data_IF_331101644598
#
_entry.id   IF_331101644598
#
_cell.length_a   1.000
_cell.length_b   1.000
_cell.length_c   1.000
_cell.angle_alpha   90.00
_cell.angle_beta   90.00
_cell.angle_gamma   90.00
#
_symmetry.space_group_name_H-M   'P 1'
#
loop_
_entity.id
_entity.type
_entity.pdbx_description
1 polymer ?
#
# COMPACT_ATOMS: atom_id res chain seq x y z
N UNK A 1 19.13 -8.61 17.86
CA UNK A 1 18.73 -7.40 17.61
C UNK A 1 16.99 -6.77 17.38
N UNK A 2 16.66 -5.34 17.37
CA UNK A 2 15.17 -5.37 17.14
C UNK A 2 15.28 -4.79 15.71
N UNK A 3 14.07 -5.76 14.55
CA UNK A 3 14.25 -4.95 13.54
C UNK A 3 14.08 -3.72 13.48
N UNK A 4 14.24 -2.75 12.88
CA UNK A 4 13.82 -1.83 12.74
C UNK A 4 13.76 -1.23 10.82
N UNK A 5 12.71 -0.68 10.42
CA UNK A 5 12.40 -0.36 9.43
C UNK A 5 13.18 0.34 8.31
N UNK A 6 13.50 -0.01 6.96
CA UNK A 6 14.79 1.05 6.59
C UNK A 6 13.99 2.35 5.91
N UNK A 7 15.04 2.92 5.96
CA UNK A 7 14.68 3.97 5.15
C UNK A 7 14.52 3.97 3.22
N UNK A 8 13.75 4.46 3.22
CA UNK A 8 13.31 4.68 1.57
C UNK A 8 13.84 5.66 0.94
N UNK A 9 14.37 5.58 -0.14
CA UNK A 9 14.57 7.01 -0.93
C UNK A 9 13.15 7.76 -1.95
N UNK A 10 13.05 8.75 -1.66
CA UNK A 10 11.32 9.19 -2.58
C UNK A 10 12.19 10.88 -2.73
N UNK A 11 11.32 10.92 -3.71
CA UNK A 11 11.47 12.40 -3.75
C UNK A 11 10.66 13.45 -2.85
N UNK A 12 11.51 14.51 -2.50
CA UNK A 12 11.10 15.56 -1.82
C UNK A 12 9.55 16.81 -2.39
N UNK A 13 10.11 16.26 -4.03
CA UNK A 13 8.72 16.67 -4.66
C UNK A 13 7.88 16.00 -5.18
N UNK A 14 6.97 16.19 -5.55
CA UNK A 14 5.39 15.03 -6.04
C UNK A 14 6.87 14.46 -7.32
N UNK A 15 5.46 13.61 -8.28
CA UNK A 15 6.32 12.91 -9.08
C UNK A 15 7.14 13.89 -10.35
N UNK A 16 7.94 14.16 -10.58
CA UNK A 16 8.42 14.96 -11.26
C UNK A 16 8.03 15.15 -12.91
N UNK A 17 7.62 13.75 -13.63
CA UNK A 17 6.95 13.91 -14.40
C UNK A 17 5.90 14.38 -15.28
N UNK A 18 5.09 15.58 -14.51
CA UNK A 18 3.53 16.17 -14.50
C UNK A 18 3.48 16.36 -15.80
N UNK A 19 3.85 16.11 -16.99
CA UNK A 19 3.20 15.87 -18.42
C UNK A 19 3.37 14.85 -19.43
N UNK A 20 3.67 14.03 -18.26
CA UNK A 20 4.60 12.69 -19.12
C UNK A 20 2.70 12.07 -19.53
N UNK A 21 3.13 11.11 -20.92
CA UNK A 21 2.32 10.45 -21.41
C UNK A 21 1.54 9.45 -19.87
N UNK A 22 -0.12 9.67 -20.24
CA UNK A 22 -0.89 9.42 -18.79
C UNK A 22 -0.57 7.77 -17.83
N UNK A 23 -0.84 7.28 -18.73
CA UNK A 23 0.28 5.30 -18.15
C UNK A 23 1.59 5.92 -17.42
N UNK A 24 2.64 6.49 -17.83
CA UNK A 24 3.36 7.18 -17.09
C UNK A 24 3.46 7.38 -15.66
N UNK A 25 2.27 8.85 -16.09
CA UNK A 25 2.25 10.01 -14.71
C UNK A 25 1.44 9.24 -13.98
N UNK A 26 0.61 8.06 -13.91
CA UNK A 26 -0.30 7.47 -13.34
C UNK A 26 0.88 6.15 -12.22
N UNK A 27 2.04 5.66 -12.89
CA UNK A 27 2.86 4.98 -12.40
C UNK A 27 3.57 5.52 -11.51
N UNK A 28 4.20 6.66 -12.02
CA UNK A 28 4.93 7.62 -10.82
C UNK A 28 4.16 8.38 -9.67
N UNK A 29 2.53 8.82 -10.18
CA UNK A 29 1.98 8.68 -8.78
C UNK A 29 1.98 7.39 -7.87
N UNK A 30 1.63 6.28 -8.33
CA UNK A 30 1.75 4.85 -7.47
C UNK A 30 3.07 4.84 -6.76
N UNK A 31 4.22 4.66 -7.65
CA UNK A 31 5.41 4.62 -6.79
C UNK A 31 5.67 5.69 -5.83
N UNK A 32 5.62 7.14 -6.11
CA UNK A 32 5.67 7.84 -4.72
C UNK A 32 4.72 7.65 -3.40
N UNK A 33 3.59 7.54 -4.30
CA UNK A 33 2.99 6.67 -2.70
C UNK A 33 3.20 5.73 -2.31
N UNK A 34 3.54 4.52 -2.71
CA UNK A 34 4.33 3.26 -2.01
C UNK A 34 5.37 3.70 -1.38
N UNK A 35 6.42 4.72 -1.86
CA UNK A 35 7.52 5.04 -1.22
C UNK A 35 7.24 5.74 0.06
N UNK A 36 6.39 6.55 -0.39
CA UNK A 36 5.94 7.71 0.95
C UNK A 36 5.23 6.77 1.98
N UNK A 37 3.89 5.82 1.92
CA UNK A 37 4.22 5.05 3.10
C UNK A 37 5.67 4.12 3.62
N UNK A 38 6.20 3.86 3.07
CA UNK A 38 7.02 3.22 3.60
C UNK A 38 7.92 4.41 4.49
N UNK A 39 8.15 5.15 4.12
CA UNK A 39 8.99 6.43 4.38
C UNK A 39 8.38 7.01 5.72
N UNK A 40 7.04 7.27 5.86
CA UNK A 40 6.36 6.93 7.14
C UNK A 40 6.68 5.92 8.28
N UNK A 41 6.84 4.71 8.31
CA UNK A 41 7.55 3.78 8.48
C UNK A 41 8.62 4.06 9.34
N UNK A 42 9.67 4.41 8.11
CA UNK A 42 11.00 4.61 7.84
C UNK A 42 11.62 5.15 9.87
N UNK A 43 12.67 4.26 10.30
CA UNK A 43 13.36 4.75 11.91
C UNK A 43 12.88 3.85 12.27
N UNK A 44 11.46 3.64 12.78
CA UNK A 44 10.32 2.78 14.11
C UNK A 44 10.85 1.48 13.80
N UNK A 45 10.61 1.28 15.31
CA UNK A 45 10.97 -0.16 15.77
C UNK A 45 9.22 -1.37 15.43
N UNK A 46 9.25 -2.35 15.48
CA UNK A 46 8.18 -3.28 14.98
C UNK A 46 7.29 -2.89 16.18
N UNK A 47 7.49 -2.64 17.38
CA UNK A 47 6.59 -2.51 18.33
C UNK A 47 5.56 -0.83 17.96
N UNK A 48 6.57 -0.08 17.83
CA UNK A 48 6.01 1.62 17.38
C UNK A 48 5.33 0.93 16.43
N UNK A 49 5.66 0.23 15.10
CA UNK A 49 4.73 0.00 13.64
C UNK A 49 3.24 -0.55 14.12
N UNK A 50 3.57 -1.52 15.10
CA UNK A 50 1.95 -1.99 15.70
C UNK A 50 1.49 -1.16 16.42
N UNK A 51 1.79 0.44 16.83
CA UNK A 51 1.03 0.79 17.63
C UNK A 51 0.09 1.55 17.16
N UNK A 52 -1.25 1.21 17.63
CA UNK A 52 -3.01 1.93 17.72
C UNK A 52 -2.49 3.22 18.42
N UNK A 53 -2.24 4.09 17.60
CA UNK A 53 -1.67 5.15 18.52
C UNK A 53 -2.51 6.92 18.30
N UNK A 54 -4.01 6.46 17.80
CA UNK A 54 -5.05 7.29 17.54
C UNK A 54 -6.56 6.83 18.00
N UNK A 55 -6.50 6.60 19.61
CA UNK A 55 -7.73 5.67 19.49
C UNK A 55 -8.98 6.84 19.49
N UNK A 56 -10.15 6.09 19.02
CA UNK A 56 -10.53 4.87 18.67
C UNK A 56 -10.46 4.37 17.98
N UNK A 57 -9.49 4.50 16.84
CA UNK A 57 -9.38 3.80 15.60
C UNK A 57 -8.80 2.83 15.86
N UNK A 58 -8.28 1.60 15.26
CA UNK A 58 -7.32 0.71 15.30
C UNK A 58 -6.49 0.36 14.29
N UNK A 59 -6.20 1.39 13.42
CA UNK A 59 -4.90 1.69 12.44
C UNK A 59 -4.16 1.83 12.78
N UNK A 60 -2.64 0.51 12.65
CA UNK A 60 -1.63 1.10 12.85
C UNK A 60 -0.68 1.36 11.53
N UNK A 61 0.88 2.16 11.43
CA UNK A 61 1.82 1.92 10.24
C UNK A 61 1.77 0.43 9.93
N UNK A 62 2.23 -0.61 10.71
CA UNK A 62 1.77 -2.48 10.31
C UNK A 62 0.64 -2.53 9.35
N UNK A 63 -0.57 -2.32 10.04
CA UNK A 63 -1.69 -2.47 9.58
C UNK A 63 -2.03 -2.09 8.32
N UNK A 64 -1.98 -0.95 8.11
CA UNK A 64 -1.55 -0.09 6.53
C UNK A 64 -0.64 -1.01 5.39
N UNK A 65 0.62 -0.95 5.92
CA UNK A 65 1.25 -2.05 4.71
C UNK A 65 0.61 -3.25 4.61
N UNK A 66 -0.12 -4.14 5.63
CA UNK A 66 -0.56 -5.14 5.27
C UNK A 66 -1.94 -5.22 4.55
N UNK A 67 -2.83 -3.88 4.66
CA UNK A 67 -4.02 -3.80 3.65
C UNK A 67 -3.17 -3.32 2.53
N UNK A 68 -2.18 -2.32 2.43
CA UNK A 68 -2.26 -2.18 0.91
C UNK A 68 -1.38 -3.16 0.28
N UNK A 69 -0.75 -4.53 0.93
CA UNK A 69 -0.42 -5.46 0.04
C UNK A 69 -1.68 -6.12 -0.24
N UNK A 70 -2.58 -6.45 0.41
CA UNK A 70 -3.96 -6.97 -0.02
C UNK A 70 -4.48 -6.06 -1.08
N UNK A 71 -4.99 -4.74 -0.96
CA UNK A 71 -5.56 -4.16 -1.84
C UNK A 71 -4.73 -3.89 -3.30
N UNK A 72 -3.13 -4.05 -3.55
CA UNK A 72 -2.62 -4.33 -4.70
C UNK A 72 -2.71 -5.48 -5.33
N UNK A 73 -2.48 -6.93 -4.53
CA UNK A 73 -2.89 -8.33 -5.08
C UNK A 73 -4.35 -8.12 -5.41
N UNK A 74 -5.13 -7.76 -4.62
CA UNK A 74 -6.84 -7.88 -5.13
C UNK A 74 -7.15 -7.71 -6.43
N UNK A 75 -7.08 -6.02 -7.02
CA UNK A 75 -7.65 -5.21 -7.92
C UNK A 75 -6.53 -5.65 -9.08
N UNK A 76 -5.37 -6.01 -8.94
CA UNK A 76 -3.97 -6.50 -10.14
C UNK A 76 -4.22 -7.84 -10.49
N UNK A 77 -3.38 -8.37 -9.53
CA UNK A 77 -3.29 -9.90 -9.56
C UNK A 77 -4.74 -10.55 -9.41
N UNK A 78 -5.47 -10.61 -8.78
CA UNK A 78 -6.56 -11.54 -8.81
C UNK A 78 -7.98 -10.91 -9.89
N UNK A 79 -7.86 -10.18 -9.41
CA UNK A 79 -9.37 -9.08 -10.57
C UNK A 79 -8.83 -9.27 -11.62
N UNK A 80 -7.72 -8.54 -12.36
CA UNK A 80 -7.35 -8.17 -13.28
C UNK A 80 -6.47 -9.06 -14.53
N UNK A 81 -5.86 -10.29 -13.86
CA UNK A 81 -4.58 -11.32 -14.47
C UNK A 81 -5.92 -12.17 -14.03
N UNK A 82 -6.53 -12.53 -12.94
CA UNK A 82 -7.58 -13.61 -12.70
C UNK A 82 -6.52 -14.58 -12.10
N UNK A 83 -4.92 -14.11 -11.20
CA UNK A 83 -4.46 -15.32 -10.80
C UNK A 83 -5.12 -15.77 -9.31
N UNK A 84 -4.90 -17.42 -9.34
CA UNK A 84 -5.12 -18.27 -8.12
C UNK A 84 -4.39 -17.86 -7.19
N UNK A 85 -4.24 -16.42 -6.82
CA UNK A 85 -3.62 -16.32 -5.56
C UNK A 85 -4.35 -16.22 -4.32
N UNK A 86 -3.93 -16.75 -3.16
CA UNK A 86 -4.82 -16.52 -1.85
C UNK A 86 -4.64 -14.88 -1.27
N UNK A 87 -5.63 -14.30 -0.57
CA UNK A 87 -5.01 -13.31 -0.13
C UNK A 87 -4.17 -13.01 0.98
N UNK A 88 -3.27 -12.51 1.81
CA UNK A 88 -2.05 -12.69 2.54
C UNK A 88 -2.37 -12.20 3.89
N UNK A 89 -3.78 -11.45 3.80
CA UNK A 89 -4.61 -11.01 5.39
C UNK A 89 -6.34 -11.42 5.78
N UNK A 90 -6.45 -10.70 4.83
CA UNK A 90 -7.77 -11.23 4.44
C UNK A 90 -8.40 -12.28 4.56
N UNK A 91 -9.44 -12.34 5.67
CA UNK A 91 -10.04 -14.13 5.38
C UNK A 91 -11.70 -13.71 5.47
N UNK A 92 -12.63 -14.54 5.42
CA UNK A 92 -14.08 -14.06 5.94
C UNK A 92 -14.63 -14.09 6.76
N UNK A 93 -13.80 -15.00 7.03
CA UNK A 93 -14.48 -14.75 8.90
C UNK A 93 -13.50 -13.72 9.78
N UNK A 94 -12.40 -13.00 9.41
CA UNK A 94 -11.97 -12.07 10.24
C UNK A 94 -11.41 -10.67 8.52
N UNK A 95 -12.97 -10.11 8.18
CA UNK A 95 -11.92 -9.45 7.24
C UNK A 95 -11.21 -8.33 7.47
N UNK A 96 -10.66 -7.99 8.82
CA UNK A 96 -9.96 -6.75 9.03
C UNK A 96 -8.58 -7.08 9.49
N UNK A 97 -8.53 -8.71 9.40
CA UNK A 97 -7.35 -9.01 10.23
C UNK A 97 -5.90 -8.38 9.42
N UNK A 98 -6.08 -7.57 8.33
CA UNK A 98 -4.99 -6.89 7.98
C UNK A 98 -5.13 -5.73 9.31
N UNK A 99 -5.61 -5.29 9.27
CA UNK A 99 -5.67 -4.19 10.69
C UNK A 99 -5.52 -4.53 12.09
N UNK A 100 -6.47 -5.73 12.80
CA UNK A 100 -6.18 -6.31 13.96
C UNK A 100 -5.74 -7.30 14.42
N UNK A 101 -5.04 -7.75 13.73
CA UNK A 101 -3.92 -9.10 13.53
C UNK A 101 -2.08 -8.53 13.31
N UNK A 102 -2.28 -7.35 12.91
CA UNK A 102 -0.59 -6.57 13.40
C UNK A 102 -0.28 -7.04 14.11
N UNK A 103 0.84 -7.79 14.40
CA UNK A 103 1.91 -8.25 15.16
C UNK A 103 3.23 -7.93 14.83
N UNK A 104 3.84 -7.10 15.65
CA UNK A 104 5.19 -7.01 16.32
C UNK A 104 5.96 -7.78 15.49
N UNK A 105 6.14 -9.10 15.83
CA UNK A 105 6.59 -10.07 15.53
C UNK A 105 6.82 -10.58 13.92
N UNK A 106 6.10 -10.35 13.43
CA UNK A 106 6.05 -10.66 12.15
C UNK A 106 6.02 -8.92 10.86
N UNK A 107 6.47 -8.12 11.44
CA UNK A 107 6.76 -6.76 11.53
C UNK A 107 8.11 -6.79 9.53
N UNK A 108 8.85 -7.46 9.96
CA UNK A 108 10.00 -7.81 9.13
C UNK A 108 9.17 -8.58 7.71
N UNK A 109 8.38 -9.27 8.29
CA UNK A 109 8.50 -10.41 6.93
C UNK A 109 7.12 -9.76 6.51
N UNK A 110 5.93 -9.24 7.30
CA UNK A 110 5.05 -8.42 6.44
C UNK A 110 6.02 -7.10 5.61
N UNK A 111 7.00 -6.56 5.76
CA UNK A 111 7.26 -5.22 4.38
C UNK A 111 7.93 -6.10 3.41
N UNK A 112 8.52 -7.01 3.82
CA UNK A 112 9.10 -8.05 2.43
C UNK A 112 8.02 -8.90 1.82
N UNK A 113 6.54 -9.05 2.27
CA UNK A 113 5.64 -9.10 1.62
C UNK A 113 4.96 -7.89 1.08
N UNK A 114 4.66 -6.85 1.60
CA UNK A 114 4.39 -5.65 0.71
C UNK A 114 5.40 -5.11 -0.61
N UNK A 115 7.00 -5.47 -0.51
CA UNK A 115 7.73 -4.98 -1.62
C UNK A 115 7.79 -6.01 -2.86
N UNK A 116 7.66 -7.37 -2.21
CA UNK A 116 7.31 -8.49 -3.33
C UNK A 116 5.84 -8.25 -3.84
N UNK A 117 4.79 -7.95 -3.55
CA UNK A 117 3.50 -7.67 -3.67
C UNK A 117 3.58 -6.69 -4.69
N UNK A 118 4.13 -5.23 -4.78
CA UNK A 118 4.40 -4.22 -5.45
C UNK A 118 5.41 -4.25 -6.85
N UNK A 119 6.01 -5.56 -6.16
CA UNK A 119 7.19 -5.97 -7.80
C UNK A 119 6.05 -7.33 -8.60
N UNK A 120 5.57 -7.69 -7.94
CA UNK A 120 4.71 -8.44 -8.95
C UNK A 120 3.44 -8.21 -9.74
N UNK A 121 2.80 -6.82 -8.94
CA UNK A 121 1.77 -5.89 -9.48
C UNK A 121 2.58 -4.99 -10.51
N UNK A 122 4.06 -4.74 -10.51
CA UNK A 122 4.36 -4.06 -11.58
C UNK A 122 4.72 -5.04 -12.62
N UNK A 123 5.17 -6.53 -12.35
CA UNK A 123 4.84 -7.32 -13.45
C UNK A 123 3.51 -7.77 -13.83
N UNK A 124 2.57 -7.65 -13.58
CA UNK A 124 1.20 -7.81 -13.81
C UNK A 124 0.58 -6.99 -14.93
N UNK A 125 1.17 -5.58 -14.27
CA UNK A 125 0.24 -4.81 -15.13
C UNK A 125 1.16 -4.46 -16.61
N UNK A 126 2.64 -5.22 -16.67
CA UNK A 126 3.91 -5.32 -17.80
C UNK A 126 2.46 -5.15 -19.40
N UNK A 127 2.23 -4.40 -20.39
CA UNK A 127 2.00 -4.56 -21.58
C UNK A 127 0.66 -4.59 -21.14
N UNK A 128 -0.13 -4.19 -20.33
CA UNK A 128 -1.61 -3.95 -20.03
C UNK A 128 -2.00 -2.49 -20.27
N UNK A 129 -3.05 -2.65 -21.28
CA UNK A 129 -3.89 -1.21 -21.79
C UNK A 129 -4.41 -0.34 -21.01
N UNK A 130 -4.75 1.03 -20.98
CA UNK A 130 -5.18 1.57 -19.82
C UNK A 130 -7.13 1.31 -20.19
N UNK A 131 -7.11 0.98 -21.70
CA UNK A 131 -8.23 0.45 -21.90
C UNK A 131 -8.69 -1.17 -21.76
N UNK A 132 -7.99 -1.69 -21.14
CA UNK A 132 -8.20 -2.95 -21.14
C UNK A 132 -9.09 -3.03 -19.62
N UNK A 133 -10.29 -4.45 -19.85
CA UNK A 133 -11.06 -3.76 -18.78
C UNK A 133 -11.56 -5.37 -18.07
N UNK A 134 -12.28 -5.66 -17.22
CA UNK A 134 -12.70 -6.65 -16.13
C UNK A 134 -14.26 -6.72 -15.95
N UNK A 135 -14.24 -7.61 -15.42
CA UNK A 135 -15.88 -7.33 -14.61
C UNK A 135 -15.69 -7.04 -13.17
N UNK A 136 -16.19 -6.13 -12.55
CA UNK A 136 -16.15 -6.31 -11.33
C UNK A 136 -17.38 -6.03 -10.86
N UNK A 137 -17.62 -7.06 -9.92
CA UNK A 137 -19.24 -5.76 -9.00
C UNK A 137 -20.37 -6.21 -10.35
N UNK A 138 -20.74 -6.73 -11.54
CA UNK A 138 -21.21 -6.69 -12.53
C UNK A 138 -20.82 -5.24 -13.51
N UNK A 139 -20.00 -4.50 -13.19
CA UNK A 139 -19.63 -3.32 -13.78
C UNK A 139 -18.47 -3.72 -14.57
N UNK A 140 -18.40 -3.11 -15.82
CA UNK A 140 -16.94 -3.14 -16.87
C UNK A 140 -16.48 -2.29 -15.58
N UNK A 141 -14.80 -2.43 -15.49
CA UNK A 141 -14.04 -1.56 -14.78
C UNK A 141 -12.63 -1.51 -15.72
N UNK A 142 -12.24 -0.04 -16.05
CA UNK A 142 -10.93 -0.42 -16.77
C UNK A 142 -9.87 -0.40 -16.34
N UNK A 143 -9.00 -0.80 -16.13
CA UNK A 143 -7.32 -0.28 -16.02
C UNK A 143 -6.89 0.70 -15.33
N UNK A 144 -7.53 1.87 -16.60
CA UNK A 144 -7.29 3.60 -16.44
C UNK A 144 -8.41 3.36 -14.07
N UNK A 145 -9.05 2.63 -14.51
CA UNK A 145 -9.74 3.03 -13.34
C UNK A 145 -9.46 2.28 -12.32
N UNK A 146 -8.86 1.06 -12.15
CA UNK A 146 -8.01 0.50 -11.12
C UNK A 146 -6.87 0.92 -10.41
N UNK A 147 -5.81 1.63 -11.74
CA UNK A 147 -4.72 2.37 -11.26
C UNK A 147 -5.28 3.46 -10.30
N UNK A 148 -6.12 4.41 -11.08
CA UNK A 148 -6.57 5.90 -10.38
C UNK A 148 -7.09 5.31 -8.74
N UNK A 149 -7.69 4.48 -8.53
CA UNK A 149 -8.05 3.55 -7.54
C UNK A 149 -7.35 3.07 -6.49
N UNK A 150 -6.01 2.70 -7.11
CA UNK A 150 -4.71 2.03 -5.83
C UNK A 150 -4.45 4.10 -5.44
N UNK A 151 -3.88 4.19 -6.84
CA UNK A 151 -3.93 6.06 -6.16
C UNK A 151 -4.25 6.84 -5.04
N UNK A 152 -5.37 6.72 -5.10
CA UNK A 152 -6.81 7.02 -4.06
C UNK A 152 -6.59 5.95 -3.01
N UNK A 153 -6.74 5.12 -2.89
CA UNK A 153 -6.61 4.26 -1.82
C UNK A 153 -5.19 4.68 -0.86
N UNK A 154 -4.14 4.62 -1.40
CA UNK A 154 -2.50 4.96 -1.23
C UNK A 154 -2.43 6.77 -0.48
N UNK A 155 -3.09 7.16 -1.28
CA UNK A 155 -3.01 8.67 -0.97
C UNK A 155 -4.18 8.81 0.59
N UNK A 156 -5.49 8.27 0.94
CA UNK A 156 -6.15 8.01 1.79
C UNK A 156 -5.42 7.66 2.85
N UNK A 157 -4.81 6.23 2.62
CA UNK A 157 -4.11 5.55 4.01
C UNK A 157 -2.39 6.69 4.23
N UNK A 158 -2.02 7.51 3.53
CA UNK A 158 -0.89 8.13 3.61
C UNK A 158 -0.93 8.72 4.87
N UNK A 159 -2.04 9.74 4.50
CA UNK A 159 -2.86 11.12 5.40
C UNK A 159 -3.24 10.25 6.55
N UNK A 160 -3.53 9.22 6.91
CA UNK A 160 -4.07 8.63 7.80
C UNK A 160 -2.34 8.29 9.00
N UNK A 161 -1.66 7.38 7.89
CA UNK A 161 -0.06 7.28 8.11
C UNK A 161 0.23 8.47 8.67
N UNK A 162 0.41 9.86 8.57
CA UNK A 162 0.78 10.48 8.79
C UNK A 162 0.55 10.86 10.57
N UNK A 163 -0.84 11.66 10.86
CA UNK A 163 -1.41 10.94 12.26
C UNK A 163 -0.85 9.88 12.96
N UNK A 164 -0.78 8.97 12.55
CA UNK A 164 -0.31 7.56 13.09
C UNK A 164 1.12 8.23 13.28
N UNK A 165 1.72 8.83 12.43
CA UNK A 165 3.37 9.05 12.98
C UNK A 165 3.90 9.79 13.59
N UNK A 166 2.84 11.19 13.43
CA UNK A 166 2.97 12.37 14.54
C UNK A 166 2.34 11.94 15.93
N UNK A 167 1.31 10.75 16.22
CA UNK A 167 1.27 10.15 17.18
C UNK A 167 2.22 9.37 18.20
N UNK A 168 3.23 8.56 17.28
CA UNK A 168 3.92 8.05 17.68
C UNK A 168 5.51 8.24 18.03
N UNK A 169 5.69 9.50 17.28
CA UNK A 169 7.08 10.20 17.79
C UNK A 169 7.17 11.80 17.76
N UNK A 170 6.24 12.36 17.38
CA UNK A 170 6.23 13.35 17.03
C UNK A 170 6.23 13.66 15.84
N UNK A 171 7.14 13.41 15.02
CA UNK A 171 7.52 13.31 13.54
C UNK A 171 6.14 14.21 12.38
N UNK A 172 6.12 15.30 12.06
CA UNK A 172 5.25 15.82 11.43
C UNK A 172 5.92 15.95 9.98
N UNK A 173 4.87 16.09 8.77
CA UNK A 173 5.20 16.14 7.30
C UNK A 173 5.59 15.20 6.83
N UNK A 174 6.07 15.37 5.15
CA UNK A 174 6.43 14.26 4.17
C UNK A 174 7.08 13.36 4.34
#
# INVERSE_FOLDING_TARGET
>A
MTWIAPDVERSEDYPARRNAPEREMLRDWLDWHRATLLRKCAGLDATQLAKRAVPPSNLSLLGLVRHMSDTERGWIRQLFRGEQVPDLYYRSDAPDADFEQADPAGAEEDFERYRAECRAVDVALEGAGLEDTVTFREKTTSIRWIWQHLVEEYARHNGQADLLREAIDGSAGL
#
